data_IF_642663074223
#
_entry.id   IF_642663074223
#
_cell.length_a   1.000
_cell.length_b   1.000
_cell.length_c   1.000
_cell.angle_alpha   90.00
_cell.angle_beta   90.00
_cell.angle_gamma   90.00
#
_symmetry.space_group_name_H-M   'P 1'
#
loop_
_entity.id
_entity.type
_entity.pdbx_description
1 polymer ?
#
# COMPACT_ATOMS: atom_id res chain seq x y z
N UNK A 1 30.75 4.96 50.71
CA UNK A 1 31.26 4.69 49.23
C UNK A 1 30.47 5.23 48.51
N UNK A 2 30.97 6.16 48.05
CA UNK A 2 30.12 7.08 46.82
C UNK A 2 31.33 7.95 46.20
N UNK A 3 31.37 7.08 44.48
CA UNK A 3 32.43 7.10 43.70
C UNK A 3 31.91 7.47 41.97
N UNK A 4 30.60 6.48 42.02
CA UNK A 4 30.86 6.06 40.11
C UNK A 4 29.77 7.33 39.60
N UNK A 5 29.36 8.26 40.71
CA UNK A 5 28.39 9.58 39.78
C UNK A 5 29.04 10.50 39.15
N UNK A 6 30.35 9.82 38.55
CA UNK A 6 31.31 10.32 37.57
C UNK A 6 31.19 9.97 36.12
N UNK A 7 29.79 10.40 35.59
CA UNK A 7 30.08 10.72 34.14
C UNK A 7 29.80 9.43 32.85
N UNK A 8 29.14 8.90 32.80
CA UNK A 8 29.08 8.68 31.41
C UNK A 8 28.63 9.97 30.43
N UNK A 9 29.48 10.68 30.09
CA UNK A 9 29.29 11.58 29.31
C UNK A 9 28.19 11.31 28.08
N UNK A 10 28.56 10.06 27.34
CA UNK A 10 27.39 9.86 26.38
C UNK A 10 25.89 9.52 26.59
N UNK A 11 25.55 9.62 27.85
CA UNK A 11 24.58 9.30 28.83
C UNK A 11 23.52 10.26 28.87
N UNK A 12 24.39 11.16 29.11
CA UNK A 12 24.25 12.81 29.70
C UNK A 12 23.66 13.46 27.92
N UNK A 13 24.49 13.18 27.10
CA UNK A 13 24.12 13.59 25.89
C UNK A 13 22.68 12.74 24.96
N UNK A 14 22.76 11.22 25.75
CA UNK A 14 21.53 10.97 25.06
C UNK A 14 20.40 11.57 25.57
N UNK A 15 20.90 11.26 27.05
CA UNK A 15 19.27 12.03 26.88
C UNK A 15 19.00 13.74 26.77
N UNK A 16 19.84 14.46 26.21
CA UNK A 16 19.81 15.61 25.87
C UNK A 16 19.20 15.83 24.27
N UNK A 17 20.19 14.17 23.58
CA UNK A 17 19.16 14.16 22.39
C UNK A 17 17.89 13.63 22.43
N UNK A 18 17.62 13.20 23.77
CA UNK A 18 15.72 13.12 23.86
C UNK A 18 14.77 13.70 23.99
N UNK A 19 15.58 15.19 24.63
CA UNK A 19 14.52 16.13 24.84
C UNK A 19 14.37 17.04 23.15
N UNK A 20 16.12 17.01 22.52
CA UNK A 20 16.29 17.58 21.68
C UNK A 20 15.06 17.39 20.51
N UNK A 21 14.92 15.56 19.95
CA UNK A 21 13.83 15.01 19.39
C UNK A 21 12.54 15.28 19.83
N UNK A 22 12.24 15.98 21.23
CA UNK A 22 10.82 15.98 21.61
C UNK A 22 10.51 17.10 21.21
N UNK A 23 11.33 18.45 21.15
CA UNK A 23 11.18 19.78 20.98
C UNK A 23 11.20 19.87 19.39
N UNK A 24 10.85 18.85 18.70
CA UNK A 24 10.96 18.54 17.50
C UNK A 24 12.36 19.04 16.29
N UNK A 25 13.54 18.67 16.84
CA UNK A 25 14.81 18.62 16.59
C UNK A 25 14.77 17.59 15.53
N UNK A 26 16.18 17.75 14.64
CA UNK A 26 16.46 16.91 13.63
C UNK A 26 17.84 16.73 13.07
N UNK A 27 18.43 17.70 14.67
CA UNK A 27 20.07 17.19 14.77
C UNK A 27 20.48 15.49 14.20
N UNK A 28 21.20 14.76 13.86
CA UNK A 28 21.66 13.83 13.56
C UNK A 28 22.85 13.31 15.04
N UNK A 29 22.50 12.05 15.36
CA UNK A 29 23.22 11.99 16.39
C UNK A 29 24.66 12.19 16.84
N UNK A 30 25.76 12.03 15.17
CA UNK A 30 27.08 12.66 15.32
C UNK A 30 27.04 13.85 15.77
N UNK A 31 26.58 14.44 14.91
CA UNK A 31 26.72 15.99 14.66
C UNK A 31 26.27 16.85 16.45
N UNK A 32 25.23 16.06 16.65
CA UNK A 32 24.68 16.27 17.95
C UNK A 32 25.32 16.88 19.26
N UNK A 33 25.89 18.04 20.40
CA UNK A 33 26.52 17.99 21.30
C UNK A 33 25.85 18.57 22.59
N UNK A 34 24.33 18.37 22.55
CA UNK A 34 23.70 19.07 23.68
C UNK A 34 24.27 18.05 24.76
N UNK A 35 23.73 18.12 26.24
CA UNK A 35 23.86 17.72 27.54
C UNK A 35 23.10 17.76 28.46
N UNK A 36 22.65 17.02 28.78
CA UNK A 36 21.76 17.08 30.25
C UNK A 36 22.09 16.17 31.46
N UNK A 37 21.35 16.68 32.62
CA UNK A 37 21.16 15.30 33.56
C UNK A 37 20.24 13.99 33.26
N UNK A 38 21.08 13.11 33.35
CA UNK A 38 21.14 11.35 32.94
C UNK A 38 19.50 11.45 33.82
N UNK A 39 18.44 10.82 33.45
CA UNK A 39 17.56 10.31 34.38
C UNK A 39 16.89 8.85 34.47
N UNK A 40 17.88 7.84 33.63
CA UNK A 40 18.00 6.64 34.01
C UNK A 40 19.42 6.10 33.35
N UNK A 41 18.88 4.84 32.87
CA UNK A 41 20.50 4.26 32.15
C UNK A 41 19.35 3.33 31.25
N UNK A 42 18.25 3.47 30.99
CA UNK A 42 17.41 2.96 29.99
C UNK A 42 16.95 4.04 28.99
N UNK A 43 17.64 4.20 27.87
CA UNK A 43 17.50 5.00 26.75
C UNK A 43 16.16 4.31 25.75
N UNK A 44 15.24 4.93 24.96
CA UNK A 44 14.78 4.40 23.72
C UNK A 44 16.43 4.26 22.98
N UNK A 45 16.02 2.83 22.10
CA UNK A 45 17.02 2.67 21.71
C UNK A 45 16.95 3.23 19.86
N UNK A 46 17.97 3.36 19.31
CA UNK A 46 18.21 4.06 18.17
C UNK A 46 17.22 3.61 17.07
N UNK A 47 16.83 2.81 16.76
CA UNK A 47 15.66 2.93 15.81
C UNK A 47 14.57 3.83 16.24
N UNK A 48 14.03 3.89 17.64
CA UNK A 48 13.15 4.68 18.04
C UNK A 48 13.68 6.46 17.41
N UNK A 49 14.86 6.81 18.23
CA UNK A 49 15.91 7.74 18.20
C UNK A 49 15.65 8.14 16.59
N UNK A 50 15.49 7.42 15.57
CA UNK A 50 15.87 7.66 14.16
C UNK A 50 14.64 7.78 13.61
N UNK A 51 13.65 7.06 14.00
CA UNK A 51 12.12 7.33 13.23
C UNK A 51 11.51 8.55 14.10
N UNK A 52 12.07 9.00 15.21
CA UNK A 52 11.52 10.42 15.63
C UNK A 52 12.57 11.33 14.99
N UNK A 53 13.31 11.71 14.85
CA UNK A 53 14.46 12.42 13.77
C UNK A 53 13.66 12.55 12.95
N UNK A 54 13.43 11.28 12.00
CA UNK A 54 12.56 11.35 10.54
C UNK A 54 11.34 11.73 10.51
N UNK A 55 10.23 11.90 11.35
CA UNK A 55 9.05 12.36 11.83
C UNK A 55 9.07 13.88 11.91
N UNK A 56 10.43 14.46 12.87
CA UNK A 56 10.40 15.79 12.54
C UNK A 56 10.96 16.70 11.43
N UNK A 57 11.89 15.60 10.63
CA UNK A 57 12.23 16.52 9.52
C UNK A 57 10.91 16.30 8.64
N UNK A 58 9.91 15.51 8.19
CA UNK A 58 8.68 15.52 7.64
C UNK A 58 7.92 16.45 8.00
N UNK A 59 7.37 16.30 9.73
CA UNK A 59 6.03 17.40 10.58
C UNK A 59 6.63 18.81 10.51
N UNK A 60 7.80 19.32 10.58
CA UNK A 60 8.39 20.85 10.33
C UNK A 60 7.73 21.62 11.12
N UNK A 61 7.06 20.91 11.99
CA UNK A 61 6.48 21.92 13.22
C UNK A 61 6.64 21.42 14.75
N UNK A 62 7.22 22.22 15.71
CA UNK A 62 6.84 21.73 16.69
C UNK A 62 5.10 22.03 17.44
N UNK A 63 4.38 20.85 18.16
CA UNK A 63 3.33 21.35 18.59
C UNK A 63 2.70 19.78 19.42
N UNK A 64 1.98 19.71 20.78
CA UNK A 64 2.04 19.15 21.84
C UNK A 64 1.22 17.44 21.35
N UNK A 65 0.86 17.53 20.28
CA UNK A 65 -0.05 16.47 19.80
C UNK A 65 1.58 16.05 18.73
N UNK A 66 2.16 16.52 18.37
CA UNK A 66 3.61 15.92 17.74
C UNK A 66 4.52 15.45 18.77
N UNK A 67 4.49 15.99 20.06
CA UNK A 67 5.67 15.81 20.94
C UNK A 67 4.73 14.46 21.41
N UNK A 68 3.54 14.24 21.52
CA UNK A 68 2.85 13.13 21.62
C UNK A 68 3.06 12.16 20.83
N UNK A 69 3.03 12.10 19.92
CA UNK A 69 3.52 10.95 18.67
C UNK A 69 4.85 10.56 18.90
N UNK A 70 5.68 11.77 18.86
CA UNK A 70 7.39 11.21 19.27
C UNK A 70 7.63 10.43 20.96
N UNK A 71 6.86 10.59 21.71
CA UNK A 71 6.53 10.11 23.19
C UNK A 71 6.08 8.66 22.63
N UNK A 72 5.14 8.47 21.82
CA UNK A 72 4.47 7.01 21.52
C UNK A 72 5.80 6.05 20.66
N UNK A 73 6.46 6.63 20.08
CA UNK A 73 7.49 6.31 18.99
C UNK A 73 8.58 5.97 20.36
N UNK A 74 8.84 6.55 21.38
CA UNK A 74 9.63 6.08 22.61
C UNK A 74 9.22 4.71 23.02
N UNK A 75 7.91 4.86 23.64
CA UNK A 75 6.86 4.04 24.67
C UNK A 75 6.96 2.63 23.47
N UNK A 76 7.10 2.72 22.11
CA UNK A 76 6.36 1.37 20.98
C UNK A 76 7.78 0.70 21.27
N UNK A 77 7.89 -0.59 21.68
CA UNK A 77 8.96 -1.46 21.67
C UNK A 77 9.48 -1.72 20.56
N UNK A 78 10.48 -2.22 20.02
CA UNK A 78 11.39 -2.43 18.77
C UNK A 78 10.29 -3.63 18.45
N UNK A 79 10.52 -3.25 16.84
CA UNK A 79 9.80 -4.49 16.49
C UNK A 79 10.82 -5.90 15.79
N UNK A 80 10.44 -6.71 16.85
CA UNK A 80 10.52 -8.63 16.85
C UNK A 80 10.59 -8.96 18.06
N UNK A 81 9.83 -10.55 18.20
CA UNK A 81 10.15 -10.88 19.43
C UNK A 81 11.64 -11.38 19.55
N UNK A 82 12.11 -10.29 21.09
CA UNK A 82 13.38 -11.06 21.63
C UNK A 82 14.16 -9.76 21.10
N UNK A 83 14.17 -9.25 20.23
CA UNK A 83 15.60 -8.61 19.54
C UNK A 83 15.54 -7.41 20.59
N UNK A 84 16.69 -7.29 21.20
CA UNK A 84 17.33 -6.07 22.29
C UNK A 84 17.29 -4.67 21.24
N UNK A 85 16.75 -3.86 21.72
CA UNK A 85 16.66 -2.10 21.46
C UNK A 85 18.18 -1.75 21.23
N UNK A 86 18.98 -1.55 19.99
CA UNK A 86 19.95 -1.55 18.98
C UNK A 86 20.89 -0.05 20.50
N UNK A 87 22.10 0.02 21.13
CA UNK A 87 22.25 1.06 21.87
C UNK A 87 23.32 1.92 20.68
N UNK A 88 23.14 2.99 21.35
CA UNK A 88 24.20 4.00 20.55
C UNK A 88 25.81 4.37 20.91
N UNK A 89 26.10 4.70 19.76
CA UNK A 89 27.31 4.51 19.54
C UNK A 89 28.08 5.92 20.68
N UNK A 90 28.95 5.30 21.58
CA UNK A 90 29.60 6.44 22.47
C UNK A 90 28.60 6.60 23.61
N UNK A 91 27.20 5.88 23.98
CA UNK A 91 26.88 6.18 24.91
C UNK A 91 27.12 4.85 26.22
N UNK A 92 28.07 4.28 25.88
CA UNK A 92 28.16 2.99 26.85
C UNK A 92 29.44 2.44 26.82
N UNK A 93 30.85 2.69 27.24
CA UNK A 93 32.28 2.67 26.87
C UNK A 93 32.25 1.03 27.00
N UNK A 94 31.67 -0.09 27.50
CA UNK A 94 32.28 -1.06 28.13
C UNK A 94 31.08 -2.68 27.63
N UNK A 95 29.88 -2.17 27.32
CA UNK A 95 28.84 -3.35 26.77
C UNK A 95 29.69 -4.80 26.05
N UNK A 96 30.01 -5.64 26.27
CA UNK A 96 30.82 -6.66 26.01
C UNK A 96 29.69 -7.82 25.27
N UNK A 97 28.55 -7.55 25.74
CA UNK A 97 27.50 -8.88 25.23
C UNK A 97 26.16 -7.73 24.65
N UNK A 98 25.46 -8.52 23.41
CA UNK A 98 24.23 -7.78 23.12
C UNK A 98 25.07 -7.57 21.41
N UNK A 99 23.95 -6.59 20.62
CA UNK A 99 24.46 -6.37 19.50
C UNK A 99 24.91 -5.08 19.48
N UNK A 100 26.21 -4.91 18.62
CA UNK A 100 27.09 -3.43 18.46
C UNK A 100 26.14 -2.45 18.08
N UNK A 101 26.99 -1.43 19.29
CA UNK A 101 25.74 -0.11 19.37
C UNK A 101 26.54 0.64 17.78
N UNK A 102 25.07 1.47 17.46
CA UNK A 102 25.40 1.94 15.91
C UNK A 102 25.14 3.43 15.98
N UNK A 103 25.49 4.07 15.30
CA UNK A 103 25.01 5.41 14.67
C UNK A 103 23.25 5.26 13.65
N UNK A 104 22.67 5.88 14.64
CA UNK A 104 21.20 5.81 14.30
C UNK A 104 20.95 6.05 12.51
N UNK A 105 21.86 7.27 12.01
CA UNK A 105 21.87 7.71 10.78
C UNK A 105 21.89 6.81 9.57
N UNK A 106 22.62 5.74 9.83
CA UNK A 106 23.40 4.19 9.51
C UNK A 106 22.25 2.97 9.70
N UNK A 107 21.04 3.42 10.04
CA UNK A 107 20.17 1.82 10.25
C UNK A 107 19.94 1.82 9.36
N UNK A 108 19.86 0.41 8.86
CA UNK A 108 18.82 0.11 7.44
C UNK A 108 17.28 0.33 7.33
N UNK A 109 16.98 0.87 6.46
CA UNK A 109 15.78 1.67 6.04
C UNK A 109 14.53 0.61 6.63
N UNK A 110 14.89 -0.29 6.04
CA UNK A 110 13.82 -2.05 6.64
C UNK A 110 13.35 -2.04 8.15
N UNK A 111 14.41 -1.54 8.85
CA UNK A 111 14.12 -1.57 10.28
C UNK A 111 13.18 -0.39 10.47
N UNK A 112 13.43 0.56 10.09
CA UNK A 112 13.02 2.08 10.44
C UNK A 112 11.44 2.12 9.88
N UNK A 113 11.56 1.22 8.63
CA UNK A 113 10.01 0.90 7.72
C UNK A 113 9.26 0.04 9.44
N UNK A 114 9.74 -1.57 9.23
CA UNK A 114 9.37 -1.97 10.23
C UNK A 114 8.54 -1.39 12.18
N UNK A 115 9.22 -0.41 12.64
CA UNK A 115 8.60 0.20 13.40
C UNK A 115 7.51 1.10 12.96
N UNK A 116 7.33 1.88 12.10
CA UNK A 116 6.70 3.15 11.65
C UNK A 116 5.46 2.54 11.25
N UNK A 117 5.53 1.10 10.71
CA UNK A 117 4.56 -0.02 10.56
C UNK A 117 4.25 -0.58 11.42
N UNK A 118 4.61 -1.02 12.94
CA UNK A 118 4.38 -1.38 14.14
C UNK A 118 3.23 -0.45 14.52
N UNK A 119 3.67 1.01 14.75
CA UNK A 119 3.06 2.04 15.39
C UNK A 119 1.63 2.19 14.30
N UNK A 120 1.68 1.93 13.30
CA UNK A 120 0.89 2.53 12.79
C UNK A 120 -0.03 1.40 12.16
N UNK A 121 -0.20 0.23 12.19
CA UNK A 121 -0.63 -0.78 13.12
C UNK A 121 -1.24 -0.63 13.92
N UNK A 122 -0.59 -0.36 15.25
CA UNK A 122 -1.73 -0.43 16.59
C UNK A 122 -2.33 1.05 16.19
N UNK A 123 -2.23 1.39 15.73
CA UNK A 123 -3.20 3.35 15.14
C UNK A 123 -4.27 2.94 14.69
N UNK A 124 -4.11 2.12 13.53
CA UNK A 124 -5.50 1.24 12.72
C UNK A 124 -6.34 0.67 13.26
N UNK A 125 -5.74 0.00 14.91
CA UNK A 125 -6.95 -1.12 15.66
C UNK A 125 -7.35 0.07 16.48
N UNK A 126 -6.95 0.92 16.88
CA UNK A 126 -6.84 1.92 17.90
C UNK A 126 -7.95 2.64 17.53
N UNK A 127 -8.18 3.10 15.94
CA UNK A 127 -9.22 3.70 15.66
C UNK A 127 -10.09 2.71 14.56
N UNK A 128 -10.53 1.61 15.17
CA UNK A 128 -11.58 0.61 14.94
C UNK A 128 -13.14 0.88 15.11
N UNK A 129 -13.66 1.95 13.85
CA UNK A 129 -14.61 2.16 14.41
C UNK A 129 -15.33 1.46 14.54
N UNK A 130 -15.78 0.41 14.72
CA UNK A 130 -16.81 -0.66 14.92
C UNK A 130 -17.48 -1.55 13.93
N UNK A 131 -18.10 -2.45 13.73
CA UNK A 131 -18.91 -3.00 13.12
C UNK A 131 -19.51 -2.52 12.07
N UNK A 132 -19.34 -1.89 10.99
CA UNK A 132 -20.34 -0.98 9.96
C UNK A 132 -21.44 -1.42 9.81
N UNK A 133 -22.59 -0.72 9.77
CA UNK A 133 -23.60 -0.39 9.49
C UNK A 133 -23.93 -0.97 7.66
N UNK A 134 -23.86 -2.17 7.89
CA UNK A 134 -24.42 -2.63 6.45
C UNK A 134 -25.26 -2.10 5.80
N UNK A 135 -24.65 -0.86 4.63
CA UNK A 135 -26.20 -0.35 3.98
C UNK A 135 -26.76 -1.41 2.97
N UNK A 136 -28.23 -1.05 2.92
CA UNK A 136 -28.76 -2.11 2.20
C UNK A 136 -28.69 -1.81 0.80
N UNK A 137 -27.38 -2.18 -0.50
CA UNK A 137 -27.62 -1.79 -1.67
C UNK A 137 -29.55 -1.10 -2.04
N UNK A 138 -29.54 -0.03 -2.71
CA UNK A 138 -30.31 0.67 -3.33
C UNK A 138 -31.44 -0.12 -4.38
N UNK A 139 -32.51 -0.44 -4.31
CA UNK A 139 -32.68 -1.60 -5.47
C UNK A 139 -33.04 -0.95 -7.17
N UNK A 140 -31.90 -1.84 -8.19
CA UNK A 140 -31.66 -1.12 -9.19
C UNK A 140 -33.29 -1.18 -9.96
N UNK A 141 -33.60 0.06 -11.00
CA UNK A 141 -34.46 0.27 -11.53
C UNK A 141 -34.64 -1.03 -13.26
N UNK A 142 -35.88 -1.40 -12.86
CA UNK A 142 -35.85 -2.63 -13.75
C UNK A 142 -36.26 -2.13 -15.21
N UNK A 143 -35.78 -1.30 -15.92
CA UNK A 143 -35.93 -1.07 -17.36
C UNK A 143 -34.06 -0.59 -17.78
N UNK A 144 -33.52 -0.72 -16.88
CA UNK A 144 -31.67 -0.52 -17.19
C UNK A 144 -31.50 -2.04 -17.37
N UNK A 145 -30.34 -2.06 -18.77
CA UNK A 145 -29.68 -3.27 -19.52
C UNK A 145 -28.73 -3.78 -17.64
N UNK A 146 -29.23 -4.70 -17.63
CA UNK A 146 -28.08 -5.77 -16.42
C UNK A 146 -26.82 -5.91 -16.70
N UNK A 147 -25.66 -5.66 -16.36
CA UNK A 147 -24.73 -5.82 -16.61
C UNK A 147 -23.94 -6.36 -15.71
N UNK A 148 -22.37 -7.60 -15.89
CA UNK A 148 -21.29 -7.79 -15.16
C UNK A 148 -19.81 -7.59 -15.65
N UNK A 149 -19.33 -7.24 -15.10
CA UNK A 149 -18.33 -6.74 -15.20
C UNK A 149 -16.96 -7.47 -14.58
N UNK A 150 -15.86 -8.22 -15.36
CA UNK A 150 -14.70 -8.92 -15.40
C UNK A 150 -13.73 -8.34 -15.72
N UNK A 151 -11.93 -9.04 -15.53
CA UNK A 151 -10.94 -9.12 -15.96
C UNK A 151 -10.52 -8.02 -14.89
N UNK A 152 -9.47 -6.99 -15.19
CA UNK A 152 -8.14 -6.37 -14.00
C UNK A 152 -9.78 -5.64 -12.78
N UNK A 153 -9.06 -5.96 -11.17
CA UNK A 153 -10.28 -6.25 -10.80
C UNK A 153 -9.80 -4.65 -10.12
N UNK A 154 -9.09 -4.05 -9.88
CA UNK A 154 -8.66 -2.49 -9.49
C UNK A 154 -10.07 -1.65 -10.59
N UNK A 155 -9.85 -1.66 -11.94
CA UNK A 155 -10.39 -1.41 -13.27
C UNK A 155 -12.31 -1.57 -13.16
N UNK A 156 -12.48 -2.64 -13.29
CA UNK A 156 -13.87 -3.76 -12.40
C UNK A 156 -14.15 -2.60 -11.27
N UNK A 157 -13.52 -2.83 -10.26
CA UNK A 157 -13.89 -1.91 -8.83
C UNK A 157 -14.08 -0.26 -9.17
N UNK A 158 -13.44 0.03 -9.89
CA UNK A 158 -13.33 1.43 -10.37
C UNK A 158 -14.94 1.63 -11.28
N UNK A 159 -14.87 1.07 -12.23
CA UNK A 159 -16.07 1.04 -13.22
C UNK A 159 -17.38 0.77 -12.32
N UNK A 160 -17.34 0.01 -11.37
CA UNK A 160 -18.29 -0.30 -10.63
C UNK A 160 -18.83 0.75 -9.89
N UNK A 161 -18.10 1.54 -8.90
CA UNK A 161 -18.04 2.31 -7.82
C UNK A 161 -18.58 3.71 -8.71
N UNK A 162 -18.24 4.26 -10.06
CA UNK A 162 -18.32 5.04 -10.61
C UNK A 162 -19.85 5.06 -11.38
N UNK A 163 -20.25 3.61 -12.02
CA UNK A 163 -21.38 3.24 -12.81
C UNK A 163 -22.73 3.55 -11.50
N UNK A 164 -22.42 2.83 -10.38
CA UNK A 164 -23.60 2.77 -9.18
C UNK A 164 -23.39 4.33 -8.47
N UNK A 165 -22.59 4.93 -8.59
CA UNK A 165 -23.04 6.81 -8.16
C UNK A 165 -23.17 7.80 -9.13
N UNK A 166 -23.10 6.87 -10.31
CA UNK A 166 -24.12 7.91 -11.22
C UNK A 166 -25.38 6.76 -11.68
N UNK A 167 -26.12 6.30 -10.58
CA UNK A 167 -27.01 5.34 -10.35
C UNK A 167 -27.62 4.20 -11.26
N UNK A 168 -26.55 3.68 -12.04
CA UNK A 168 -26.42 2.25 -13.09
C UNK A 168 -25.80 1.20 -12.20
N UNK A 169 -26.48 0.97 -11.10
CA UNK A 169 -26.06 -0.58 -10.58
C UNK A 169 -25.67 -1.90 -11.30
N UNK A 170 -24.92 -2.52 -10.61
CA UNK A 170 -25.10 -4.08 -11.73
C UNK A 170 -25.91 -4.65 -11.66
N UNK A 171 -26.66 -5.44 -12.51
CA UNK A 171 -28.52 -6.50 -12.18
C UNK A 171 -27.31 -7.58 -12.56
N UNK A 172 -28.41 -8.63 -11.97
CA UNK A 172 -28.43 -10.38 -12.79
C UNK A 172 -29.47 -10.62 -13.02
N UNK A 173 -30.95 -10.29 -14.07
CA UNK A 173 -31.52 -10.53 -14.78
C UNK A 173 -30.76 -10.34 -16.10
N UNK A 174 -30.23 -11.85 -16.62
CA UNK A 174 -29.67 -11.40 -18.17
C UNK A 174 -28.92 -10.71 -18.54
N UNK A 175 -27.70 -9.95 -17.37
CA UNK A 175 -26.92 -9.01 -17.92
C UNK A 175 -25.99 -9.72 -19.34
N UNK A 176 -25.53 -8.73 -19.97
CA UNK A 176 -24.01 -7.86 -21.07
C UNK A 176 -22.97 -8.50 -19.99
N UNK A 177 -21.68 -9.07 -20.21
CA UNK A 177 -21.15 -9.61 -19.92
C UNK A 177 -19.75 -8.52 -20.40
N UNK A 178 -19.29 -7.75 -19.25
CA UNK A 178 -18.80 -6.94 -20.30
C UNK A 178 -16.70 -7.25 -19.59
N UNK A 179 -16.03 -7.15 -20.18
CA UNK A 179 -14.67 -7.38 -20.10
C UNK A 179 -13.65 -6.61 -20.10
N UNK A 180 -13.02 -6.10 -19.04
CA UNK A 180 -12.17 -5.21 -19.07
C UNK A 180 -10.48 -5.31 -19.73
N UNK A 181 -10.06 -4.77 -20.66
CA UNK A 181 -9.01 -5.33 -20.97
C UNK A 181 -8.12 -3.98 -20.79
N UNK A 182 -6.64 -3.82 -20.57
CA UNK A 182 -5.70 -2.65 -21.00
C UNK A 182 -4.92 -3.37 -20.75
N UNK A 183 -3.74 -2.59 -20.87
CA UNK A 183 -1.78 -3.19 -21.00
C UNK A 183 -1.95 -4.33 -20.30
N UNK A 184 -1.15 -5.29 -20.47
CA UNK A 184 -1.47 -6.60 -19.35
C UNK A 184 -0.26 -6.63 -18.28
N UNK A 185 0.58 -5.51 -18.60
CA UNK A 185 1.93 -4.76 -17.27
C UNK A 185 1.03 -4.51 -16.23
N UNK A 186 0.36 -3.48 -16.97
CA UNK A 186 -0.67 -2.57 -16.03
C UNK A 186 -1.88 -3.53 -15.55
N UNK A 187 -2.49 -4.50 -15.91
CA UNK A 187 -3.57 -5.41 -15.30
C UNK A 187 -2.66 -6.30 -13.86
N UNK A 188 -1.15 -6.90 -14.54
CA UNK A 188 -0.71 -7.81 -13.53
C UNK A 188 -0.36 -6.37 -12.34
N UNK A 189 -0.24 -5.59 -12.54
CA UNK A 189 0.27 -4.63 -11.16
C UNK A 189 -0.95 -4.06 -10.30
N UNK A 190 -1.99 -4.14 -11.18
CA UNK A 190 -3.22 -4.12 -10.47
C UNK A 190 -4.19 -5.23 -9.90
N UNK A 191 -3.88 -6.05 -10.30
CA UNK A 191 -4.34 -7.60 -9.85
C UNK A 191 -3.12 -7.60 -8.21
N UNK A 192 -1.97 -7.59 -8.60
CA UNK A 192 -1.33 -7.73 -7.20
C UNK A 192 -1.36 -6.35 -6.55
N UNK A 193 -1.83 -5.18 -6.62
CA UNK A 193 -2.28 -3.90 -5.92
C UNK A 193 -3.71 -4.28 -5.26
N UNK A 194 -4.41 -4.92 -5.99
CA UNK A 194 -5.94 -5.02 -5.40
C UNK A 194 -6.03 -6.12 -4.48
N UNK A 195 -4.45 -7.53 -4.60
CA UNK A 195 -4.40 -8.62 -3.42
C UNK A 195 -3.96 -7.73 -2.51
N UNK A 196 -3.15 -6.86 -2.54
CA UNK A 196 -2.41 -5.99 -0.91
C UNK A 196 -3.50 -5.37 -0.21
N UNK A 197 -4.60 -4.87 -0.79
CA UNK A 197 -5.31 -4.16 -0.12
C UNK A 197 -6.59 -5.21 0.28
N UNK A 198 -6.03 -6.54 -0.08
CA UNK A 198 -6.95 -7.50 0.22
C UNK A 198 -6.43 -8.67 1.31
N UNK A 199 -5.37 -7.97 2.16
CA UNK A 199 -4.65 -9.11 2.80
C UNK A 199 -3.74 -9.73 2.65
N UNK A 200 -2.92 -10.04 1.30
CA UNK A 200 -1.98 -10.61 0.97
C UNK A 200 -0.64 -9.86 0.83
N UNK A 201 0.31 -10.66 1.17
CA UNK A 201 1.78 -9.82 1.33
C UNK A 201 2.97 -10.01 0.89
N UNK A 202 2.79 -11.16 -0.54
CA UNK A 202 4.06 -11.29 -0.89
C UNK A 202 4.81 -10.07 -2.13
N UNK A 203 5.94 -9.41 -2.02
CA UNK A 203 6.53 -8.42 -2.76
C UNK A 203 6.03 -8.68 -4.40
N UNK A 204 5.90 -7.61 -4.91
CA UNK A 204 6.06 -7.59 -6.36
C UNK A 204 6.59 -8.39 -7.06
N UNK A 205 8.09 -8.09 -6.86
CA UNK A 205 9.14 -8.93 -7.48
C UNK A 205 8.77 -10.87 -7.19
N UNK A 206 8.57 -11.27 -6.09
CA UNK A 206 8.31 -12.48 -6.04
C UNK A 206 7.29 -12.95 -6.45
N UNK A 207 5.80 -12.59 -6.57
CA UNK A 207 4.60 -12.75 -6.70
C UNK A 207 4.70 -12.73 -8.52
N UNK A 208 5.27 -11.85 -9.20
CA UNK A 208 5.31 -11.81 -10.70
C UNK A 208 6.35 -12.94 -10.94
N UNK A 209 7.60 -13.06 -10.22
CA UNK A 209 8.23 -14.08 -10.41
C UNK A 209 8.12 -15.67 -10.71
N UNK A 210 6.73 -15.98 -9.77
CA UNK A 210 6.27 -16.93 -9.49
C UNK A 210 5.35 -17.09 -11.12
N UNK A 211 4.34 -16.13 -11.04
CA UNK A 211 3.52 -16.39 -12.47
C UNK A 211 4.69 -16.55 -13.95
N UNK A 212 5.58 -15.38 -13.94
CA UNK A 212 6.41 -15.89 -15.17
C UNK A 212 7.02 -17.94 -15.25
N UNK A 213 7.85 -17.68 -13.99
CA UNK A 213 7.98 -19.14 -13.39
C UNK A 213 7.41 -20.49 -14.28
N UNK A 214 6.45 -20.38 -13.76
CA UNK A 214 5.34 -21.42 -14.48
C UNK A 214 4.62 -21.11 -15.77
N UNK A 215 4.83 -20.01 -16.26
CA UNK A 215 4.56 -19.60 -17.39
C UNK A 215 2.67 -19.43 -17.47
N UNK A 216 1.80 -19.11 -16.71
CA UNK A 216 1.03 -18.23 -16.94
C UNK A 216 0.78 -17.25 -16.08
N UNK A 217 -0.65 -16.96 -16.64
CA UNK A 217 -1.23 -15.55 -15.98
C UNK A 217 -2.19 -15.71 -14.92
N UNK A 218 -2.66 -15.20 -13.90
CA UNK A 218 -3.72 -15.41 -12.88
C UNK A 218 -5.44 -15.30 -13.75
N UNK A 219 -6.13 -16.37 -13.24
CA UNK A 219 -6.87 -16.79 -13.98
C UNK A 219 -7.96 -15.48 -14.17
N UNK A 220 -8.00 -14.33 -13.34
CA UNK A 220 -8.99 -13.25 -13.65
C UNK A 220 -8.25 -12.05 -14.63
N UNK A 221 -7.03 -12.51 -15.18
CA UNK A 221 -6.31 -11.67 -16.38
C UNK A 221 -6.30 -12.98 -17.65
N UNK A 222 -7.27 -14.08 -17.43
CA UNK A 222 -6.45 -15.09 -18.40
C UNK A 222 -8.23 -14.71 -19.13
N UNK A 223 -8.16 -13.42 -20.01
CA UNK A 223 -9.58 -12.89 -20.73
C UNK A 223 -9.90 -13.76 -21.72
N UNK A 224 -9.25 -14.75 -22.40
CA UNK A 224 -9.71 -15.52 -23.24
C UNK A 224 -10.56 -16.45 -22.89
N UNK A 225 -10.54 -17.00 -21.89
CA UNK A 225 -11.13 -18.35 -20.78
C UNK A 225 -12.05 -17.90 -20.36
N UNK A 226 -11.55 -16.05 -19.37
CA UNK A 226 -13.04 -15.96 -19.19
C UNK A 226 -13.95 -15.85 -20.11
N UNK A 227 -13.82 -15.08 -21.21
CA UNK A 227 -14.64 -14.60 -22.31
C UNK A 227 -15.04 -15.80 -22.86
N UNK A 228 -15.27 -16.96 -23.53
CA UNK A 228 -15.23 -18.59 -23.35
C UNK A 228 -16.02 -18.54 -22.43
N UNK A 229 -16.07 -18.96 -21.01
CA UNK A 229 -16.68 -19.13 -20.18
C UNK A 229 -17.81 -18.69 -19.96
N UNK A 230 -18.14 -17.14 -19.84
CA UNK A 230 -19.08 -16.21 -20.07
C UNK A 230 -20.16 -16.56 -21.48
N UNK A 231 -19.57 -16.42 -22.89
CA UNK A 231 -20.17 -17.00 -23.90
C UNK A 231 -20.94 -18.32 -23.84
N UNK A 232 -20.73 -19.21 -23.03
CA UNK A 232 -21.00 -20.34 -22.84
C UNK A 232 -22.21 -20.35 -21.99
N UNK A 233 -22.58 -19.36 -21.36
CA UNK A 233 -23.55 -19.15 -20.47
C UNK A 233 -24.95 -18.03 -20.76
N UNK A 234 -24.22 -17.15 -21.85
CA UNK A 234 -24.95 -15.82 -22.14
C UNK A 234 -24.68 -15.77 -23.70
N UNK A 235 -24.20 -16.29 -24.32
CA UNK A 235 -24.05 -16.31 -26.00
C UNK A 235 -22.82 -15.32 -26.50
N UNK A 236 -22.09 -15.92 -27.24
CA UNK A 236 -20.93 -14.35 -27.65
C UNK A 236 -21.15 -13.53 -28.01
N UNK A 237 -23.07 -12.91 -28.17
CA UNK A 237 -23.26 -11.57 -29.09
C UNK A 237 -23.14 -10.87 -27.38
N UNK A 238 -23.51 -11.39 -26.56
CA UNK A 238 -23.79 -11.16 -24.96
C UNK A 238 -22.67 -10.25 -24.14
N UNK A 239 -21.22 -10.81 -25.02
CA UNK A 239 -19.81 -10.45 -24.41
C UNK A 239 -19.08 -9.64 -24.65
N UNK A 240 -19.20 -8.66 -24.50
CA UNK A 240 -18.04 -7.71 -24.82
C UNK A 240 -16.96 -7.28 -23.85
N UNK A 241 -15.62 -6.96 -25.33
CA UNK A 241 -14.37 -6.67 -24.93
C UNK A 241 -14.04 -5.24 -24.59
N UNK A 242 -13.92 -4.49 -23.55
CA UNK A 242 -13.43 -2.95 -23.48
C UNK A 242 -12.03 -3.13 -23.55
N UNK A 243 -11.49 -2.88 -24.75
CA UNK A 243 -9.84 -2.55 -24.82
C UNK A 243 -9.53 -0.87 -24.57
N UNK A 244 -9.28 -0.68 -23.76
CA UNK A 244 -8.94 0.73 -23.73
C UNK A 244 -8.48 1.50 -22.79
N UNK A 245 -7.74 2.44 -22.59
CA UNK A 245 -6.86 2.89 -21.33
C UNK A 245 -7.93 3.47 -19.85
N UNK A 246 -8.81 4.22 -20.92
CA UNK A 246 -10.26 4.55 -19.83
C UNK A 246 -11.65 4.11 -20.50
N UNK A 247 -11.46 2.86 -19.83
CA UNK A 247 -12.96 2.21 -19.47
C UNK A 247 -14.18 2.84 -18.99
N UNK A 248 -14.03 3.54 -18.65
CA UNK A 248 -15.55 4.35 -17.83
C UNK A 248 -16.40 4.88 -19.11
N UNK A 249 -16.03 5.40 -19.81
CA UNK A 249 -16.87 6.47 -21.08
C UNK A 249 -17.41 5.17 -21.93
N UNK A 250 -16.41 4.35 -21.94
CA UNK A 250 -17.03 2.96 -23.25
C UNK A 250 -17.66 2.38 -22.91
N UNK A 251 -18.02 1.77 -20.46
CA UNK A 251 -18.56 1.03 -20.42
C UNK A 251 -20.35 1.61 -20.44
N UNK A 252 -20.03 3.16 -19.76
CA UNK A 252 -21.17 3.81 -19.40
C UNK A 252 -22.03 4.09 -20.92
N UNK A 253 -21.57 4.10 -21.76
CA UNK A 253 -22.30 4.13 -23.03
C UNK A 253 -22.77 2.61 -23.35
N UNK A 254 -22.03 1.51 -23.15
CA UNK A 254 -22.46 0.53 -23.56
C UNK A 254 -23.85 0.19 -22.46
N UNK A 255 -23.69 0.49 -21.32
CA UNK A 255 -24.72 0.10 -20.49
C UNK A 255 -25.94 0.67 -20.43
N UNK A 256 -25.65 2.40 -21.56
CA UNK A 256 -26.87 3.51 -21.23
C UNK A 256 -26.40 4.39 -19.79
N UNK A 257 -25.50 4.16 -19.28
CA UNK A 257 -25.50 5.25 -18.45
C UNK A 257 -25.00 6.64 -19.13
N UNK A 258 -25.84 7.56 -18.94
CA UNK A 258 -25.50 9.46 -19.94
C UNK A 258 -25.52 10.38 -18.65
N UNK A 259 -25.29 10.10 -17.62
CA UNK A 259 -24.27 10.85 -16.52
C UNK A 259 -23.13 11.12 -17.00
N UNK A 260 -22.60 12.45 -17.12
CA UNK A 260 -20.76 12.72 -16.78
C UNK A 260 -20.26 11.56 -15.23
N UNK A 261 -19.30 10.84 -16.15
CA UNK A 261 -18.83 9.55 -14.76
C UNK A 261 -17.07 10.43 -15.36
N UNK A 262 -16.86 10.38 -14.05
CA UNK A 262 -15.03 10.81 -13.88
C UNK A 262 -14.49 9.69 -13.89
N UNK A 263 -13.45 9.75 -15.07
CA UNK A 263 -12.72 8.45 -15.78
C UNK A 263 -11.06 8.19 -15.07
N UNK A 264 -11.10 9.45 -14.06
CA UNK A 264 -9.48 9.51 -13.75
C UNK A 264 -9.30 7.95 -13.27
N UNK A 265 -8.53 7.10 -13.19
CA UNK A 265 -7.83 6.30 -12.56
C UNK A 265 -7.07 6.70 -11.49
N UNK A 266 -7.38 7.04 -10.18
CA UNK A 266 -5.96 7.05 -9.31
C UNK A 266 -6.28 5.79 -8.27
N UNK A 267 -4.84 5.38 -8.36
CA UNK A 267 -4.62 4.37 -7.31
C UNK A 267 -3.26 4.46 -6.32
N UNK A 268 -3.21 3.52 -5.65
CA UNK A 268 -2.00 4.02 -4.40
C UNK A 268 -0.75 4.10 -5.23
N UNK A 269 0.25 4.90 -4.80
CA UNK A 269 1.58 4.71 -5.04
C UNK A 269 2.25 3.37 -4.80
N UNK A 270 3.35 2.89 -5.13
CA UNK A 270 4.15 1.60 -4.99
C UNK A 270 4.25 1.88 -3.86
N UNK A 271 4.77 2.73 -3.11
CA UNK A 271 5.23 3.78 -1.83
C UNK A 271 4.27 2.68 -0.51
N UNK A 272 2.87 3.25 -1.26
CA UNK A 272 1.77 3.36 -0.03
C UNK A 272 1.43 1.85 -0.51
N UNK A 273 1.48 1.32 -1.33
CA UNK A 273 1.22 0.19 -1.59
C UNK A 273 2.35 -0.89 -0.54
N UNK A 274 3.70 -1.03 -1.07
CA UNK A 274 4.31 -1.52 0.27
C UNK A 274 4.26 -0.92 1.90
N UNK A 275 3.73 0.16 2.18
CA UNK A 275 3.25 0.53 3.94
C UNK A 275 2.21 -0.67 3.58
N UNK A 276 1.05 -0.56 3.04
CA UNK A 276 0.01 -1.68 3.37
C UNK A 276 0.53 -2.81 3.26
N UNK A 277 1.58 -3.55 2.43
CA UNK A 277 2.21 -4.74 2.42
C UNK A 277 2.66 -5.31 3.93
N UNK A 278 3.26 -4.10 4.15
CA UNK A 278 4.30 -4.42 5.83
C UNK A 278 2.98 -4.36 6.63
N UNK A 279 2.08 -3.59 6.82
CA UNK A 279 0.92 -3.25 7.69
C UNK A 279 0.04 -4.65 7.83
N UNK A 280 -0.32 -5.47 6.80
CA UNK A 280 -0.50 -6.48 6.42
C UNK A 280 0.15 -7.80 7.27
N UNK A 281 1.50 -8.07 7.39
CA UNK A 281 2.01 -8.38 8.21
C UNK A 281 1.67 -8.51 10.10
N UNK A 282 1.63 -7.08 10.35
CA UNK A 282 1.27 -6.99 11.65
C UNK A 282 0.18 -7.25 12.07
N UNK A 283 -1.23 -6.66 11.30
CA UNK A 283 -2.29 -6.93 11.18
C UNK A 283 -2.86 -8.24 11.34
N UNK A 284 -2.22 -9.65 10.49
CA UNK A 284 -2.39 -11.02 10.51
C UNK A 284 -2.23 -11.31 12.32
N UNK A 285 -1.31 -10.57 12.53
CA UNK A 285 -0.91 -11.03 14.59
C UNK A 285 -2.72 -10.44 15.21
N UNK A 286 -2.59 -8.80 15.18
CA UNK A 286 -3.24 -7.85 15.65
C UNK A 286 -4.88 -8.64 15.45
N UNK A 287 -5.69 -9.04 14.14
CA UNK A 287 -7.18 -9.53 14.18
C UNK A 287 -6.86 -10.82 13.56
N UNK A 288 -8.43 -11.35 14.07
CA UNK A 288 -8.58 -12.46 12.85
C UNK A 288 -8.88 -11.65 11.35
N UNK A 289 -9.01 -12.78 10.27
CA UNK A 289 -9.38 -12.46 8.87
C UNK A 289 -10.55 -11.53 8.41
N UNK A 290 -11.27 -11.45 9.58
CA UNK A 290 -12.80 -10.67 8.87
C UNK A 290 -12.49 -9.05 9.86
N UNK A 291 -12.31 -9.10 10.79
CA UNK A 291 -11.36 -8.19 11.48
C UNK A 291 -10.04 -6.79 10.58
N UNK A 292 -9.51 -8.05 10.11
CA UNK A 292 -8.17 -7.63 9.46
C UNK A 292 -8.88 -6.71 7.84
N UNK A 293 -9.77 -7.71 7.53
CA UNK A 293 -10.28 -6.74 5.93
C UNK A 293 -11.02 -5.42 6.15
N UNK A 294 -11.50 -5.81 7.48
CA UNK A 294 -12.31 -4.28 7.98
C UNK A 294 -11.40 -3.22 8.16
N UNK A 295 -10.16 -3.34 9.51
CA UNK A 295 -9.07 -2.52 9.32
C UNK A 295 -8.85 -1.63 8.22
N UNK A 296 -8.48 -2.77 7.22
CA UNK A 296 -7.49 -2.64 6.14
C UNK A 296 -8.77 -1.52 5.36
N UNK A 297 -10.00 -1.83 4.65
CA UNK A 297 -10.30 -1.14 4.07
C UNK A 297 -11.11 0.26 4.90
N UNK A 298 -11.65 0.20 6.03
CA UNK A 298 -12.20 1.25 6.87
C UNK A 298 -11.23 2.22 7.41
N UNK A 299 -10.22 1.73 8.06
CA UNK A 299 -9.38 2.42 8.70
C UNK A 299 -7.97 3.05 7.43
N UNK A 300 -7.39 2.25 7.37
CA UNK A 300 -5.92 2.46 6.42
C UNK A 300 -5.70 2.87 5.44
N UNK A 301 -6.62 2.20 4.70
CA UNK A 301 -7.01 2.48 3.03
C UNK A 301 -7.64 3.96 2.75
N UNK A 302 -8.40 4.67 3.56
CA UNK A 302 -8.75 5.69 3.64
C UNK A 302 -7.91 6.92 4.16
N UNK A 303 -6.60 6.56 5.04
CA UNK A 303 -5.82 7.54 5.48
C UNK A 303 -4.74 7.65 4.62
N UNK A 304 -4.35 6.52 3.76
CA UNK A 304 -3.76 6.79 2.58
C UNK A 304 -4.02 7.03 1.49
N UNK A 305 -5.29 7.34 0.80
CA UNK A 305 -6.42 8.16 0.09
C UNK A 305 -5.68 8.76 -0.70
N UNK A 306 -5.03 10.05 -0.26
CA UNK A 306 -4.03 11.33 -1.33
C UNK A 306 -2.45 11.02 -1.71
N UNK A 307 -2.52 9.36 -1.57
CA UNK A 307 -0.59 8.94 -1.39
C UNK A 307 -0.86 8.01 -3.00
N UNK A 308 -1.01 8.66 -3.74
CA UNK A 308 -1.66 8.32 -5.05
C UNK A 308 -0.33 8.48 -6.08
N UNK A 309 -0.22 7.84 -7.26
CA UNK A 309 1.15 7.62 -7.66
C UNK A 309 0.90 6.63 -9.48
N UNK A 310 1.79 6.18 -10.21
CA UNK A 310 2.00 5.48 -11.45
C UNK A 310 1.57 4.15 -11.29
N UNK A 311 1.61 3.06 -11.37
CA UNK A 311 1.27 2.18 -11.23
C UNK A 311 2.68 1.56 -11.37
N UNK A 312 2.60 0.52 -10.50
CA UNK A 312 4.23 -0.40 -10.59
C UNK A 312 4.62 -0.83 -12.25
N UNK A 313 6.13 -0.88 -12.53
CA UNK A 313 5.99 -1.23 -13.27
C UNK A 313 7.05 -2.74 -13.40
N UNK A 314 6.82 -3.63 -14.43
CA UNK A 314 7.06 -5.30 -14.81
C UNK A 314 8.91 -4.53 -14.86
N UNK A 315 9.29 -5.88 -13.84
CA UNK A 315 10.68 -5.95 -13.85
C UNK A 315 11.28 -6.08 -15.42
N UNK A 316 12.33 -5.55 -15.93
CA UNK A 316 13.23 -6.19 -17.24
C UNK A 316 12.97 -7.63 -17.88
N UNK A 317 14.04 -8.02 -16.91
CA UNK A 317 13.30 -9.49 -16.74
C UNK A 317 12.03 -10.65 -17.19
N UNK A 318 11.20 -9.84 -16.90
CA UNK A 318 9.58 -10.08 -17.63
C UNK A 318 9.19 -9.65 -18.50
N UNK A 319 9.88 -8.13 -18.79
CA UNK A 319 8.98 -7.73 -19.89
C UNK A 319 8.57 -8.54 -21.04
N UNK A 320 9.58 -9.65 -21.77
CA UNK A 320 9.70 -10.19 -22.72
C UNK A 320 8.22 -11.27 -22.41
N UNK A 321 8.25 -11.71 -21.55
CA UNK A 321 7.38 -13.06 -20.90
C UNK A 321 5.99 -12.22 -21.15
N UNK A 322 5.78 -11.47 -20.64
CA UNK A 322 4.44 -10.39 -20.67
C UNK A 322 3.89 -10.05 -22.27
N UNK A 323 4.87 -9.65 -22.64
CA UNK A 323 4.99 -9.39 -24.41
C UNK A 323 4.21 -10.58 -25.07
N UNK A 324 5.04 -11.49 -24.77
CA UNK A 324 4.92 -13.11 -25.46
C UNK A 324 3.34 -13.13 -25.17
N UNK A 325 2.86 -13.22 -23.69
CA UNK A 325 1.34 -13.52 -23.14
C UNK A 325 0.29 -12.60 -23.72
N UNK A 326 0.57 -11.31 -23.64
CA UNK A 326 0.09 -10.30 -23.80
C UNK A 326 -0.08 -10.26 -25.93
N UNK A 327 0.22 -10.51 -26.58
CA UNK A 327 0.32 -10.77 -28.10
C UNK A 327 -0.71 -12.27 -28.38
N UNK A 328 -0.27 -13.34 -27.62
CA UNK A 328 -1.41 -14.73 -27.95
C UNK A 328 -2.28 -14.48 -27.33
N UNK A 329 -2.98 -13.41 -26.18
CA UNK A 329 -4.12 -13.18 -25.80
C UNK A 329 -4.66 -12.51 -26.47
N UNK A 330 -4.35 -11.27 -27.10
CA UNK A 330 -4.83 -10.49 -28.24
C UNK A 330 -5.10 -11.31 -29.42
N UNK A 331 -4.08 -12.54 -30.00
CA UNK A 331 -4.80 -13.26 -30.98
C UNK A 331 -5.86 -14.59 -30.76
N UNK A 332 -5.67 -14.79 -29.87
CA UNK A 332 -6.93 -15.50 -29.08
C UNK A 332 -8.34 -15.10 -28.86
N UNK A 333 -8.40 -13.64 -28.34
CA UNK A 333 -9.24 -12.66 -28.60
C UNK A 333 -9.91 -12.34 -30.00
N UNK A 334 -8.96 -11.91 -30.68
CA UNK A 334 -9.48 -11.43 -31.79
C UNK A 334 -10.01 -13.12 -32.97
N UNK A 335 -9.39 -14.00 -32.75
CA UNK A 335 -10.31 -15.37 -32.98
C UNK A 335 -11.40 -15.48 -32.60
N UNK A 336 -11.63 -15.23 -31.69
CA UNK A 336 -12.99 -15.80 -30.80
C UNK A 336 -13.95 -14.95 -31.97
N UNK A 337 -13.90 -13.22 -32.11
CA UNK A 337 -14.56 -12.32 -32.78
C UNK A 337 -15.66 -11.95 -31.78
N UNK A 338 -15.60 -11.87 -30.46
CA UNK A 338 -16.13 -11.14 -29.49
C UNK A 338 -16.36 -9.55 -30.14
N UNK A 339 -17.43 -9.01 -29.56
CA UNK A 339 -17.64 -7.64 -30.20
C UNK A 339 -16.44 -7.27 -29.15
N UNK A 340 -15.81 -6.06 -29.54
CA UNK A 340 -14.69 -5.01 -29.06
C UNK A 340 -14.66 -3.52 -29.01
N UNK A 341 -14.66 -2.90 -27.67
CA UNK A 341 -14.78 -1.77 -27.77
C UNK A 341 -13.41 -1.03 -27.66
N UNK A 342 -12.81 -0.60 -28.54
CA UNK A 342 -11.51 -0.17 -28.55
C UNK A 342 -10.66 -0.99 -29.87
N UNK A 343 -9.47 -1.23 -29.15
CA UNK A 343 -8.55 -1.65 -29.49
C UNK A 343 -7.64 -2.73 -29.08
N UNK A 344 -7.92 -4.13 -29.00
CA UNK A 344 -7.06 -5.30 -28.76
C UNK A 344 -5.99 -5.42 -28.16
N UNK A 345 -5.06 -4.05 -29.18
CA UNK A 345 -3.36 -4.00 -29.45
C UNK A 345 -3.29 -3.04 -28.31
N UNK A 346 -4.12 -2.69 -28.01
CA UNK A 346 -4.08 -1.89 -26.54
C UNK A 346 -3.13 -3.03 -25.13
N UNK A 347 -3.65 -4.15 -25.44
CA UNK A 347 -3.16 -5.26 -24.47
C UNK A 347 -1.81 -5.44 -24.62
N UNK A 348 -0.95 -5.43 -25.40
CA UNK A 348 0.34 -5.36 -25.72
C UNK A 348 0.95 -4.34 -25.31
N UNK A 349 2.51 -4.19 -23.75
CA UNK A 349 2.37 -3.29 -23.16
C UNK A 349 3.50 -2.62 -24.61
N UNK A 350 3.05 -1.75 -24.34
CA UNK A 350 4.55 -0.37 -25.34
C UNK A 350 5.60 -0.21 -24.49
N UNK A 351 6.89 -0.04 -24.66
CA UNK A 351 8.01 0.29 -23.63
C UNK A 351 7.77 1.25 -23.22
N UNK A 352 7.06 1.09 -21.77
CA UNK A 352 7.29 1.94 -20.90
C UNK A 352 8.49 2.69 -20.22
N UNK A 353 8.78 4.00 -20.33
CA UNK A 353 9.82 4.32 -19.88
C UNK A 353 10.35 3.41 -18.21
N UNK A 354 11.52 3.08 -17.87
CA UNK A 354 12.14 2.37 -17.22
C UNK A 354 11.71 3.43 -15.59
N UNK A 355 10.61 3.36 -15.01
CA UNK A 355 10.31 4.11 -13.72
C UNK A 355 11.22 3.06 -12.96
N UNK A 356 12.10 3.92 -11.64
CA UNK A 356 12.64 2.94 -10.38
C UNK A 356 11.89 2.46 -9.60
N UNK A 357 11.92 1.04 -9.15
CA UNK A 357 11.10 0.57 -8.18
C UNK A 357 11.10 1.31 -6.93
N UNK A 358 9.86 1.03 -5.95
CA UNK A 358 10.20 1.84 -4.74
C UNK A 358 11.04 1.78 -3.96
N UNK A 359 11.23 3.02 -3.06
CA UNK A 359 12.82 2.75 -2.37
C UNK A 359 12.28 2.91 -0.67
N UNK A 360 13.07 2.12 0.01
CA UNK A 360 12.79 2.18 0.99
C UNK A 360 13.02 3.36 2.11
N UNK A 361 13.43 4.59 1.82
CA UNK A 361 13.50 5.90 2.27
C UNK A 361 11.83 6.40 1.24
N UNK A 362 11.48 5.97 0.39
CA UNK A 362 9.96 6.73 -0.24
C UNK A 362 9.10 5.71 0.50
N UNK A 363 8.74 4.37 1.03
CA UNK A 363 8.03 3.56 1.98
C UNK A 363 7.91 4.40 3.27
N UNK A 364 9.37 4.96 4.32
CA UNK A 364 8.87 5.36 4.96
C UNK A 364 8.34 6.21 5.05
N UNK A 365 8.88 7.50 4.57
CA UNK A 365 8.28 8.67 4.12
C UNK A 365 6.96 8.40 3.96
N UNK A 366 6.47 7.78 3.11
CA UNK A 366 4.48 7.71 2.98
C UNK A 366 4.22 7.18 4.71
N UNK A 367 4.78 6.08 5.01
CA UNK A 367 4.75 6.11 6.62
C UNK A 367 4.81 6.60 7.92
N UNK A 368 5.68 7.34 7.89
CA UNK A 368 5.86 8.82 8.65
C UNK A 368 4.49 9.98 8.14
N UNK A 369 4.24 10.28 7.10
CA UNK A 369 3.20 11.44 6.73
C UNK A 369 2.01 10.46 6.95
N UNK A 370 1.75 9.61 6.89
CA UNK A 370 0.32 8.94 7.50
C UNK A 370 0.10 8.77 9.09
N UNK A 371 1.24 8.62 9.72
CA UNK A 371 1.26 8.78 11.23
C UNK A 371 0.80 10.52 11.44
N UNK A 372 1.68 11.41 10.24
CA UNK A 372 1.51 12.58 10.75
C UNK A 372 -0.15 13.68 10.99
N UNK A 373 -0.52 12.26 9.58
CA UNK A 373 -2.17 12.67 9.09
C UNK A 373 -2.73 11.79 10.47
N UNK A 374 -2.67 10.95 10.75
CA UNK A 374 -3.90 10.38 11.89
C UNK A 374 -3.73 11.25 13.32
N UNK A 375 -2.92 11.90 13.85
CA UNK A 375 -2.58 13.50 14.30
C UNK A 375 -3.49 14.33 14.50
N UNK A 376 -3.50 14.89 13.10
CA UNK A 376 -4.70 15.92 12.73
C UNK A 376 -5.99 14.88 12.89
N UNK A 377 -6.75 13.84 12.86
CA UNK A 377 -8.05 13.43 12.76
C UNK A 377 -8.22 13.46 14.08
N UNK A 378 -7.78 13.06 15.33
CA UNK A 378 -7.84 13.02 16.66
C UNK A 378 -7.71 14.50 17.56
N UNK A 379 -8.34 15.48 16.49
CA UNK A 379 -8.29 17.19 16.82
C UNK A 379 -9.58 17.29 16.62
#
# INVERSE_FOLDING_TARGET
MSSDAHREPGLHRAWAWVDHLRAGGTTPWSDFTGSVDSRGSLLPGAIQLEVARRLNLVGGVDSAEHAALVDRVFETSGPGRGQPDLELVGVHTGSRFGPRPVDPAELPGDELIRMAVGLLADLVVAHDPGEPVVEKPRAALPWRRAYSLYGDPLAVSQVRTTLVRAGAAPGRRSPVAVILADDLAGMLADVWSWRVQHAVNPSWRWWLAGWARNDRLPRVLDLPSVAANQAARLGADRVHIVAAAHHVPLVAGLVGCRRPVDATRVGLSPEALDVVRHVNVVLRVLADPDRHQHLLRDVLLPWLADETGRRRVVPPRHLEWVRHRAMRMRDELRVAGYPVLGDLDALVPTDQPRAAGPTDDGVLDVALRTLLKVKEIDT
#
